data_IF_354890452925
#
_entry.id   IF_354890452925
#
_cell.length_a   1.000
_cell.length_b   1.000
_cell.length_c   1.000
_cell.angle_alpha   90.00
_cell.angle_beta   90.00
_cell.angle_gamma   90.00
#
_symmetry.space_group_name_H-M   'P 1'
#
loop_
_entity.id
_entity.type
_entity.pdbx_description
1 polymer ?
#
# COMPACT_ATOMS: atom_id res chain seq x y z
N UNK A 1 -3.95 -21.38 11.59
CA UNK A 1 -3.74 -20.62 10.73
C UNK A 1 -2.24 -20.17 10.79
N UNK A 2 -1.58 -20.35 10.56
CA UNK A 2 0.16 -20.27 10.28
C UNK A 2 0.13 -18.83 9.30
N UNK A 3 1.13 -17.96 9.64
CA UNK A 3 1.12 -16.99 8.56
C UNK A 3 2.52 -17.04 8.29
N UNK A 4 2.21 -17.79 6.60
CA UNK A 4 3.30 -17.94 5.75
C UNK A 4 3.73 -16.35 5.66
N UNK A 5 4.76 -15.80 5.67
CA UNK A 5 5.64 -14.72 5.30
C UNK A 5 6.29 -15.19 4.23
N UNK A 6 6.29 -14.72 2.96
CA UNK A 6 7.08 -14.86 1.35
C UNK A 6 7.71 -13.84 0.84
N UNK A 7 9.00 -13.40 1.55
CA UNK A 7 9.80 -12.31 0.58
C UNK A 7 9.76 -12.18 -0.94
N UNK A 8 9.04 -11.76 -1.42
CA UNK A 8 9.43 -11.36 -2.54
C UNK A 8 10.58 -10.10 -3.19
N UNK A 9 11.46 -10.76 -3.65
CA UNK A 9 12.71 -10.14 -3.79
C UNK A 9 12.43 -8.73 -4.48
N UNK A 10 11.76 -8.45 -5.32
CA UNK A 10 11.24 -7.47 -6.50
C UNK A 10 10.82 -6.56 -6.11
N UNK A 11 9.88 -6.97 -5.09
CA UNK A 11 8.80 -5.80 -3.78
C UNK A 11 9.36 -4.77 -3.18
N UNK A 12 8.81 -3.80 -3.03
CA UNK A 12 9.48 -3.18 -1.71
C UNK A 12 8.33 -2.54 -1.21
N UNK A 13 8.18 -3.33 0.25
CA UNK A 13 7.52 -2.42 1.69
C UNK A 13 8.11 -0.99 1.72
N UNK A 14 6.89 -0.25 1.74
CA UNK A 14 7.19 1.04 1.88
C UNK A 14 6.10 1.62 3.15
N UNK A 15 6.73 2.03 4.15
CA UNK A 15 5.13 2.43 5.30
C UNK A 15 5.69 4.01 4.86
N UNK A 16 4.28 4.60 5.42
CA UNK A 16 4.26 5.52 5.19
C UNK A 16 3.18 6.41 6.28
N UNK A 17 3.80 7.26 6.84
CA UNK A 17 3.06 7.49 8.28
C UNK A 17 2.04 8.47 7.89
N UNK A 18 0.80 8.52 8.48
CA UNK A 18 0.30 9.30 8.47
C UNK A 18 -0.21 10.06 9.52
N UNK A 19 1.11 11.11 10.30
CA UNK A 19 0.47 11.46 11.66
C UNK A 19 -0.53 12.42 11.74
N UNK A 20 -1.39 12.70 10.68
CA UNK A 20 -2.24 14.00 10.51
C UNK A 20 -3.45 14.47 9.16
N UNK A 21 -4.63 13.66 9.51
CA UNK A 21 -5.73 13.24 8.20
C UNK A 21 -5.91 14.98 7.58
N UNK A 22 -5.01 15.86 8.15
CA UNK A 22 -4.98 17.14 7.49
C UNK A 22 -3.59 17.37 6.72
N UNK A 23 -2.72 16.72 6.88
CA UNK A 23 -1.77 16.30 6.12
C UNK A 23 -1.12 16.47 4.49
N UNK A 24 -0.46 17.24 4.00
CA UNK A 24 -0.56 17.07 2.26
C UNK A 24 -0.44 15.64 1.58
N UNK A 25 0.04 14.95 2.15
CA UNK A 25 0.11 13.75 2.18
C UNK A 25 -1.07 13.11 1.91
N UNK A 26 -1.85 12.79 3.25
CA UNK A 26 -3.41 12.33 3.11
C UNK A 26 -4.36 13.14 2.44
N UNK A 27 -4.12 14.21 2.00
CA UNK A 27 -5.30 15.09 0.90
C UNK A 27 -4.52 14.82 -0.77
N UNK A 28 -3.29 15.25 -1.06
CA UNK A 28 -2.71 14.99 -2.25
C UNK A 28 -3.10 13.15 -2.59
N UNK A 29 -3.54 12.12 -1.98
CA UNK A 29 -3.37 10.78 -1.95
C UNK A 29 -4.94 10.62 -1.97
N UNK A 30 -5.55 11.42 -1.11
CA UNK A 30 -7.10 11.10 -0.90
C UNK A 30 -7.61 10.07 0.37
N UNK A 31 -6.25 9.70 1.31
CA UNK A 31 -6.60 8.54 2.37
C UNK A 31 -7.36 9.52 3.35
N UNK A 32 -8.68 8.08 3.19
CA UNK A 32 -9.53 8.01 4.31
C UNK A 32 -10.09 7.29 5.23
N UNK A 33 -8.93 6.17 5.17
CA UNK A 33 -8.92 5.10 6.46
C UNK A 33 -8.04 4.61 6.47
N UNK A 34 -7.32 3.79 7.59
CA UNK A 34 -5.93 3.10 7.99
C UNK A 34 -6.45 1.91 8.39
N UNK A 35 -5.50 0.84 8.33
CA UNK A 35 -4.47 0.59 7.26
C UNK A 35 -4.79 0.66 5.65
N UNK A 36 -4.25 1.37 4.87
CA UNK A 36 -4.37 1.14 3.55
C UNK A 36 -3.31 0.63 2.60
N UNK A 37 -3.46 -0.30 2.06
CA UNK A 37 -2.03 -0.62 0.99
C UNK A 37 -2.39 -0.73 -0.05
N UNK A 38 -1.35 0.39 -0.70
CA UNK A 38 -1.44 0.23 -2.48
C UNK A 38 -0.23 -0.01 -3.10
N UNK A 39 -0.36 -0.62 -4.43
CA UNK A 39 0.62 -1.20 -5.09
C UNK A 39 1.10 -0.12 -6.31
N UNK A 40 2.26 0.22 -6.60
CA UNK A 40 2.67 1.24 -7.40
C UNK A 40 3.91 0.19 -8.36
N UNK A 41 4.12 0.44 -9.90
CA UNK A 41 5.17 0.05 -10.74
C UNK A 41 5.64 1.53 -11.13
N UNK A 42 6.72 2.15 -10.11
CA UNK A 42 7.29 3.29 -10.87
C UNK A 42 6.35 4.32 -10.17
N UNK A 43 5.87 5.04 -10.76
CA UNK A 43 4.87 6.06 -10.34
C UNK A 43 3.49 6.09 -10.15
N UNK A 44 3.21 4.94 -11.38
CA UNK A 44 1.83 4.28 -11.34
C UNK A 44 1.21 3.84 -10.92
N UNK A 45 0.31 3.84 -10.24
CA UNK A 45 -0.84 3.25 -9.47
C UNK A 45 -1.51 1.86 -9.83
N UNK A 46 -1.28 0.97 -9.48
CA UNK A 46 -1.74 -0.44 -10.11
C UNK A 46 -2.84 -0.78 -9.41
N UNK A 47 -2.69 -0.53 -7.76
CA UNK A 47 -3.74 -1.10 -7.02
C UNK A 47 -3.83 -0.34 -5.84
N UNK A 48 -5.29 -0.28 -5.36
CA UNK A 48 -5.82 1.12 -4.19
C UNK A 48 -6.49 -0.31 -3.05
N UNK A 49 -6.99 -1.65 -3.56
CA UNK A 49 -7.71 -2.38 -2.74
C UNK A 49 -6.71 -3.59 -2.51
N UNK A 50 -6.85 -3.52 -0.95
CA UNK A 50 -5.96 -4.85 -0.28
C UNK A 50 -5.81 -6.28 -0.83
N UNK A 51 -7.23 -6.41 -1.29
CA UNK A 51 -7.11 -7.98 -2.32
C UNK A 51 -6.65 -7.74 -3.60
N UNK A 52 -6.75 -6.67 -4.37
CA UNK A 52 -5.98 -6.51 -5.75
C UNK A 52 -4.97 -6.30 -5.40
N UNK A 53 -4.35 -5.83 -4.23
CA UNK A 53 -2.78 -5.79 -4.35
C UNK A 53 -2.47 -7.21 -3.88
N UNK A 54 -2.84 -8.10 -3.22
CA UNK A 54 -2.67 -9.50 -2.54
C UNK A 54 -2.69 -10.06 -4.11
N UNK A 55 -3.48 -10.13 -4.88
CA UNK A 55 -3.56 -10.94 -6.17
C UNK A 55 -2.88 -10.77 -7.05
N UNK A 56 -1.78 -9.57 -7.24
CA UNK A 56 -1.08 -8.94 -7.88
C UNK A 56 0.40 -9.33 -7.72
N UNK A 57 0.26 -10.32 -6.65
CA UNK A 57 1.89 -10.42 -5.41
C UNK A 57 1.90 -11.80 -5.36
N UNK A 58 0.49 -12.91 -5.78
CA UNK A 58 0.22 -14.13 -6.10
C UNK A 58 0.91 -14.78 -7.49
#
# INVERSE_FOLDING_TARGET
MEARIQALPEVRLVRVDIGNWNSPVAKQFGIRRLPTLWLYEGTQQVSQDTRGVLGQLE
#
